data_IF_106477412904
#
_entry.id   IF_106477412904
#
_cell.length_a   1.000
_cell.length_b   1.000
_cell.length_c   1.000
_cell.angle_alpha   90.00
_cell.angle_beta   90.00
_cell.angle_gamma   90.00
#
_symmetry.space_group_name_H-M   'P 1'
#
loop_
_entity.id
_entity.type
_entity.pdbx_description
1 polymer ?
#
# COMPACT_ATOMS: atom_id res chain seq x y z
N UNK A 1 -0.23 -7.85 -7.08
CA UNK A 1 0.16 -7.31 -5.62
C UNK A 1 1.46 -6.45 -5.87
N UNK A 2 1.45 -5.67 -5.31
CA UNK A 2 2.83 -4.60 -5.05
C UNK A 2 2.54 -4.64 -2.81
N UNK A 3 3.97 -4.67 -2.29
CA UNK A 3 4.17 -4.12 -1.15
C UNK A 3 5.03 -2.98 -1.20
N UNK A 4 4.70 -2.11 -1.01
CA UNK A 4 5.53 -0.86 -0.52
C UNK A 4 5.93 -0.45 1.29
N UNK A 5 7.63 -0.52 0.93
CA UNK A 5 8.25 0.10 2.18
C UNK A 5 8.40 0.95 2.68
N UNK A 6 8.48 1.47 3.57
CA UNK A 6 8.11 3.39 3.75
C UNK A 6 9.80 3.41 4.83
N UNK A 7 9.84 4.66 4.46
CA UNK A 7 10.94 4.76 5.34
C UNK A 7 10.95 4.66 6.72
N UNK A 8 9.80 4.53 7.65
CA UNK A 8 9.86 4.78 8.82
C UNK A 8 9.78 3.26 9.18
N UNK A 9 9.49 2.12 8.36
CA UNK A 9 9.65 0.86 8.82
C UNK A 9 7.75 0.34 8.23
N UNK A 10 7.38 1.21 7.96
CA UNK A 10 5.42 0.72 7.48
C UNK A 10 5.96 0.47 6.47
N UNK A 11 4.89 -0.94 6.46
CA UNK A 11 4.76 -1.15 5.13
C UNK A 11 3.05 -1.23 4.56
N UNK A 12 2.81 -1.28 3.39
CA UNK A 12 1.72 -1.46 2.46
C UNK A 12 2.01 -1.83 1.88
N UNK A 13 0.29 -3.07 1.81
CA UNK A 13 0.00 -3.69 0.71
C UNK A 13 -1.19 -3.39 -0.14
N UNK A 14 -1.00 -3.85 -1.49
CA UNK A 14 -2.21 -3.42 -2.72
C UNK A 14 -2.17 -4.58 -3.13
N UNK A 15 -3.56 -5.18 -3.49
CA UNK A 15 -3.35 -6.54 -3.69
C UNK A 15 -4.82 -6.55 -4.60
N UNK A 16 -5.30 -7.48 -5.50
CA UNK A 16 -6.52 -8.04 -6.67
C UNK A 16 -6.18 -6.72 -7.92
N UNK A 17 -5.08 -5.87 -7.80
CA UNK A 17 -4.89 -5.10 -9.17
C UNK A 17 -4.91 -6.05 -10.58
N UNK A 18 -5.37 -5.13 -11.27
CA UNK A 18 -5.72 -6.00 -12.61
C UNK A 18 -3.97 -5.71 -13.62
N UNK A 19 -3.31 -4.50 -13.43
CA UNK A 19 -2.21 -5.00 -13.80
C UNK A 19 -1.11 -3.46 -12.92
N UNK A 20 -0.08 -4.15 -13.01
CA UNK A 20 1.29 -3.34 -12.31
C UNK A 20 2.39 -2.24 -13.31
N UNK A 21 2.18 -1.35 -12.79
CA UNK A 21 3.10 -0.38 -13.83
C UNK A 21 4.49 -0.13 -13.05
N UNK A 22 4.72 -0.37 -11.36
CA UNK A 22 5.89 -0.56 -11.12
C UNK A 22 6.59 -1.75 -10.95
N UNK A 23 8.03 -1.88 -10.36
CA UNK A 23 8.61 -3.60 -10.09
C UNK A 23 9.37 -3.55 -9.27
N UNK A 24 9.71 -4.31 -8.59
CA UNK A 24 10.47 -4.55 -7.25
C UNK A 24 11.83 -4.07 -7.36
N UNK A 25 12.28 -3.40 -6.29
CA UNK A 25 13.48 -2.17 -6.45
C UNK A 25 13.02 -0.88 -6.71
N UNK A 26 12.15 -0.62 -7.76
CA UNK A 26 11.75 1.21 -7.94
C UNK A 26 11.32 1.48 -6.83
N UNK A 27 11.71 2.93 -6.46
CA UNK A 27 11.50 4.17 -5.65
C UNK A 27 10.23 4.59 -6.04
N UNK A 28 9.34 4.92 -5.45
CA UNK A 28 7.92 5.62 -5.54
C UNK A 28 7.68 6.78 -4.62
N UNK A 29 6.94 7.91 -5.58
CA UNK A 29 6.47 9.12 -4.96
C UNK A 29 5.00 9.19 -3.92
N UNK A 30 5.00 9.53 -2.98
CA UNK A 30 3.54 10.06 -3.05
C UNK A 30 2.53 10.36 -4.27
N UNK A 31 1.57 10.20 -4.41
CA UNK A 31 0.61 10.35 -5.03
C UNK A 31 1.30 9.34 -7.07
N UNK A 32 2.08 8.62 -6.86
CA UNK A 32 2.50 7.94 -8.03
C UNK A 32 1.84 6.60 -8.70
N UNK A 33 1.12 6.95 -9.43
CA UNK A 33 0.45 5.44 -9.90
C UNK A 33 1.50 4.07 -10.01
N UNK A 34 1.12 3.20 -9.07
CA UNK A 34 1.79 1.55 -9.08
C UNK A 34 1.27 0.75 -9.95
N UNK A 35 -0.24 0.88 -9.91
CA UNK A 35 -1.09 0.00 -10.88
C UNK A 35 -2.69 0.29 -10.94
N UNK A 36 -3.17 -0.85 -11.51
CA UNK A 36 -4.59 -0.29 -11.69
C UNK A 36 -5.54 -1.29 -10.67
N UNK A 37 -6.83 -0.64 -10.20
CA UNK A 37 -7.92 -1.68 -9.62
C UNK A 37 -8.02 -2.75 -10.73
N UNK A 38 -8.36 -3.94 -9.99
CA UNK A 38 -8.97 -5.24 -10.66
C UNK A 38 -9.68 -6.29 -9.77
N UNK A 39 -9.33 -8.03 -10.11
CA UNK A 39 -10.45 -8.72 -9.37
C UNK A 39 -9.37 -10.07 -9.53
N UNK A 40 -8.36 -9.51 -9.34
CA UNK A 40 -7.07 -10.87 -9.51
C UNK A 40 -6.80 -11.73 -8.16
N UNK A 41 -6.87 -12.99 -8.12
CA UNK A 41 -6.48 -13.85 -7.01
C UNK A 41 -8.27 -14.01 -6.37
N UNK A 42 -8.28 -14.28 -5.04
CA UNK A 42 -9.18 -14.12 -4.50
C UNK A 42 -10.24 -12.94 -4.31
N UNK A 43 -11.20 -12.93 -5.23
CA UNK A 43 -11.73 -11.41 -5.50
C UNK A 43 -13.41 -11.62 -5.95
N UNK A 44 -14.77 -11.35 -5.19
CA UNK A 44 -15.49 -11.66 -5.57
C UNK A 44 -16.02 -10.39 -7.12
N UNK A 45 -15.20 -9.04 -7.26
CA UNK A 45 -15.43 -8.33 -8.09
C UNK A 45 -14.07 -7.27 -7.84
N UNK A 46 -14.26 -6.33 -9.06
CA UNK A 46 -13.23 -5.25 -8.82
C UNK A 46 -13.12 -4.37 -7.74
N UNK A 47 -12.08 -4.70 -6.93
CA UNK A 47 -11.88 -3.40 -5.89
C UNK A 47 -10.53 -3.59 -5.62
N UNK A 48 -9.81 -2.82 -4.59
CA UNK A 48 -8.87 -3.00 -4.35
C UNK A 48 -8.44 -3.15 -2.33
N UNK A 49 -7.72 -4.55 -2.22
CA UNK A 49 -7.51 -4.78 -0.93
C UNK A 49 -6.14 -4.77 -0.03
N UNK A 50 -6.47 -3.22 0.38
CA UNK A 50 -5.35 -2.57 1.30
C UNK A 50 -4.55 -2.96 2.92
N UNK A 51 -3.51 -3.39 3.08
CA UNK A 51 -2.95 -3.31 4.27
C UNK A 51 -2.29 -2.98 4.46
N UNK A 52 -1.88 -2.03 5.82
CA UNK A 52 -0.60 -1.29 6.52
C UNK A 52 -0.14 -2.48 7.71
N UNK A 53 0.71 -2.30 7.55
CA UNK A 53 1.96 -2.96 8.71
C UNK A 53 2.95 -2.51 9.31
N UNK A 54 3.68 -2.93 10.35
CA UNK A 54 3.83 -2.12 11.69
C UNK A 54 4.04 -0.95 11.76
N UNK A 55 2.72 -0.01 10.88
CA UNK A 55 2.55 1.33 11.30
C UNK A 55 2.49 1.72 13.09
N UNK A 56 3.91 2.49 13.40
CA UNK A 56 3.62 2.82 14.68
C UNK A 56 2.42 3.38 14.95
N UNK A 57 1.68 2.98 15.91
CA UNK A 57 0.01 3.23 16.46
C UNK A 57 0.07 4.75 15.89
N UNK A 58 -0.71 5.45 15.26
CA UNK A 58 -0.89 7.03 14.75
C UNK A 58 -1.56 7.76 15.87
N UNK A 59 -1.13 8.41 16.93
CA UNK A 59 -1.57 9.09 18.14
C UNK A 59 -0.91 8.25 19.00
N UNK A 60 -0.20 7.12 18.80
CA UNK A 60 0.13 6.62 20.52
C UNK A 60 1.70 7.91 21.16
N UNK A 61 2.04 8.54 19.61
CA UNK A 61 3.07 9.54 20.33
C UNK A 61 2.38 10.58 21.53
N UNK A 62 1.19 10.86 20.61
CA UNK A 62 0.29 11.85 21.21
C UNK A 62 0.73 13.33 20.59
N UNK A 63 1.62 13.19 19.62
CA UNK A 63 2.25 14.37 18.23
C UNK A 63 0.99 15.30 17.70
N UNK A 64 -0.53 15.12 18.06
CA UNK A 64 -1.29 15.92 17.92
C UNK A 64 -1.83 16.57 18.63
N UNK A 65 -1.59 16.42 19.70
CA UNK A 65 -2.54 17.15 20.85
C UNK A 65 -2.11 18.77 21.38
N UNK A 66 -1.05 19.18 20.18
CA UNK A 66 -0.18 20.18 21.37
C UNK A 66 -0.65 21.49 19.41
#
# INVERSE_FOLDING_TARGET
MAIIEHGNGTQTLYAHMSKLVTRTGNQVKQGEIIGYVGSTGRSTGPHIHFEVFNARNPGADWSWAN
#
